data_IF_314136236985
#
_entry.id   IF_314136236985
#
_cell.length_a   1.000
_cell.length_b   1.000
_cell.length_c   1.000
_cell.angle_alpha   90.00
_cell.angle_beta   90.00
_cell.angle_gamma   90.00
#
_symmetry.space_group_name_H-M   'P 1'
#
loop_
_entity.id
_entity.type
_entity.pdbx_description
1 polymer ?
#
# COMPACT_ATOMS: atom_id res chain seq x y z
N UNK A 1 -2.76 20.58 3.61
CA UNK A 1 -3.31 19.51 2.32
C UNK A 1 -3.10 20.63 0.89
N UNK A 2 -3.00 20.35 -0.25
CA UNK A 2 -2.80 20.79 -0.86
C UNK A 2 -3.94 21.10 -1.91
N UNK A 3 -5.02 21.91 -1.34
CA UNK A 3 -5.24 22.90 -2.58
C UNK A 3 -7.04 22.59 -3.03
N UNK A 4 -7.65 21.54 -2.37
CA UNK A 4 -9.24 21.25 -2.55
C UNK A 4 -9.82 20.27 -1.12
N UNK A 5 -10.58 20.82 -1.72
CA UNK A 5 -11.70 20.15 -0.83
C UNK A 5 -12.25 18.56 -1.00
N UNK A 6 -11.91 17.91 -0.99
CA UNK A 6 -11.98 16.24 -2.19
C UNK A 6 -12.31 14.91 -1.10
N UNK A 7 -12.88 14.04 -2.00
CA UNK A 7 -13.19 12.81 -1.54
C UNK A 7 -12.64 12.14 -1.72
N UNK A 8 -11.98 11.24 -0.47
CA UNK A 8 -10.66 10.17 -0.44
C UNK A 8 -10.86 8.97 -0.92
N UNK A 9 -10.45 7.64 -1.48
CA UNK A 9 -10.82 6.91 -1.67
C UNK A 9 -11.77 5.73 -0.24
N UNK A 10 -12.29 6.21 0.62
CA UNK A 10 -12.90 6.27 1.94
C UNK A 10 -13.53 6.82 1.91
N UNK A 11 -14.38 7.53 1.04
CA UNK A 11 -15.73 7.90 0.70
C UNK A 11 -16.70 7.07 1.03
N UNK A 12 -18.03 7.23 2.38
CA UNK A 12 -18.74 6.43 2.27
C UNK A 12 -19.90 6.48 0.99
N UNK A 13 -19.99 5.20 -0.03
CA UNK A 13 -21.17 5.20 -0.70
C UNK A 13 -22.07 4.44 -0.91
N UNK A 14 -22.67 4.58 0.57
CA UNK A 14 -24.18 3.29 0.64
C UNK A 14 -24.03 2.16 1.14
N UNK A 15 -22.35 1.26 1.25
CA UNK A 15 -22.18 0.13 1.82
C UNK A 15 -21.00 0.34 2.04
N UNK A 16 -21.03 -0.92 3.08
CA UNK A 16 -19.37 -1.35 3.98
C UNK A 16 -19.11 -0.46 4.88
N UNK A 17 -18.06 0.06 5.40
CA UNK A 17 -17.42 0.56 6.38
C UNK A 17 -17.46 2.16 6.26
N UNK A 18 -18.31 2.79 7.28
CA UNK A 18 -18.71 4.53 7.40
C UNK A 18 -17.28 5.31 7.59
N UNK A 19 -16.75 5.35 6.73
CA UNK A 19 -15.57 6.20 6.94
C UNK A 19 -15.90 7.74 6.73
N UNK A 20 -15.36 8.25 5.39
CA UNK A 20 -15.71 10.07 5.55
C UNK A 20 -17.16 9.82 4.81
N UNK A 21 -17.86 10.60 5.14
CA UNK A 21 -19.17 11.11 5.21
C UNK A 21 -19.48 12.12 4.80
N UNK A 22 -18.74 13.28 4.78
CA UNK A 22 -18.41 14.47 4.28
C UNK A 22 -16.94 15.51 4.13
N UNK A 23 -16.77 16.53 3.13
CA UNK A 23 -16.35 17.50 3.45
C UNK A 23 -15.94 18.75 4.29
N UNK A 24 -14.94 18.96 4.52
CA UNK A 24 -14.43 19.49 5.58
C UNK A 24 -15.45 21.25 5.76
N UNK A 25 -15.47 21.58 6.77
CA UNK A 25 -16.78 22.77 7.11
C UNK A 25 -16.35 23.57 8.22
N UNK A 26 -16.86 24.67 7.92
CA UNK A 26 -17.01 25.58 8.97
C UNK A 26 -17.76 25.60 9.90
N UNK A 27 -18.08 25.65 11.02
CA UNK A 27 -19.30 25.82 12.39
C UNK A 27 -18.76 27.16 13.17
N UNK A 28 -19.97 27.63 13.39
CA UNK A 28 -19.56 28.25 14.85
C UNK A 28 -19.13 28.04 16.06
N UNK A 29 -18.46 26.66 16.51
CA UNK A 29 -18.02 26.08 16.99
C UNK A 29 -19.51 25.93 18.51
N UNK A 30 -20.70 25.91 18.18
CA UNK A 30 -21.77 25.17 19.08
C UNK A 30 -21.95 23.82 18.31
N UNK A 31 -21.79 23.40 17.14
CA UNK A 31 -22.55 22.48 16.44
C UNK A 31 -24.33 22.59 16.60
N UNK A 32 -24.62 23.62 15.94
CA UNK A 32 -26.40 23.75 16.73
C UNK A 32 -27.00 23.01 15.30
N UNK A 33 -27.74 22.28 15.83
CA UNK A 33 -28.86 21.91 14.81
C UNK A 33 -29.81 22.49 13.95
N UNK A 34 -30.54 22.58 12.81
CA UNK A 34 -31.29 22.89 11.97
C UNK A 34 -32.36 22.14 11.90
N UNK A 35 -33.54 23.00 11.93
CA UNK A 35 -35.05 22.67 11.95
C UNK A 35 -35.30 22.09 10.35
N UNK A 36 -36.27 20.76 10.48
CA UNK A 36 -36.24 20.41 8.72
C UNK A 36 -37.48 21.66 8.23
N UNK A 37 -37.28 21.84 6.52
CA UNK A 37 -38.14 22.52 5.98
C UNK A 37 -37.80 23.86 6.74
N UNK A 38 -36.67 24.49 7.22
CA UNK A 38 -36.44 25.65 7.25
C UNK A 38 -35.47 26.30 6.24
N UNK A 39 -35.24 27.54 6.04
CA UNK A 39 -34.24 28.40 5.03
C UNK A 39 -33.19 28.61 6.32
N UNK A 40 -32.05 28.39 5.59
CA UNK A 40 -30.40 28.67 5.86
C UNK A 40 -29.97 29.79 5.56
N UNK A 41 -29.12 30.44 5.62
CA UNK A 41 -28.33 31.29 5.16
C UNK A 41 -26.86 30.94 5.88
N UNK A 42 -26.07 31.16 5.61
CA UNK A 42 -24.61 31.37 6.61
C UNK A 42 -23.20 31.97 5.48
N UNK A 43 -23.30 33.23 5.99
CA UNK A 43 -21.77 34.33 5.45
C UNK A 43 -20.68 34.32 6.36
N UNK A 44 -19.69 34.74 5.82
CA UNK A 44 -18.43 35.36 6.51
C UNK A 44 -18.36 36.32 6.74
N UNK A 45 -18.16 37.39 7.32
CA UNK A 45 -17.78 38.76 7.66
C UNK A 45 -15.98 39.00 7.49
N UNK A 46 -15.66 39.57 6.59
CA UNK A 46 -14.14 39.88 6.85
C UNK A 46 -12.96 38.59 6.69
N UNK A 47 -14.23 37.37 5.66
CA UNK A 47 -13.58 36.33 4.91
C UNK A 47 -11.89 36.23 4.09
N UNK A 48 -11.26 36.11 4.77
CA UNK A 48 -9.75 35.61 3.83
C UNK A 48 -9.61 35.51 2.72
N UNK A 49 -11.13 35.12 1.91
CA UNK A 49 -11.31 34.36 0.43
C UNK A 49 -12.30 34.74 0.20
N UNK A 50 -12.61 35.10 -0.87
CA UNK A 50 -14.03 35.28 -2.01
C UNK A 50 -14.50 33.89 -2.29
N UNK A 51 -15.65 34.13 -1.82
CA UNK A 51 -16.64 32.43 -1.57
C UNK A 51 -16.11 31.18 -1.28
N UNK A 52 -15.91 31.64 0.67
CA UNK A 52 -15.50 30.55 1.08
C UNK A 52 -15.93 29.65 1.26
N UNK A 53 -17.60 29.49 0.94
CA UNK A 53 -18.26 28.44 1.57
C UNK A 53 -18.96 28.25 0.20
N UNK A 54 -19.38 26.49 -0.44
CA UNK A 54 -20.31 25.74 -1.12
C UNK A 54 -21.48 26.03 -0.86
N UNK A 55 -21.82 25.56 0.20
CA UNK A 55 -23.47 25.62 0.45
C UNK A 55 -23.10 24.75 1.94
N UNK A 56 -24.43 24.20 2.74
CA UNK A 56 -24.91 23.41 3.80
C UNK A 56 -24.26 22.42 3.67
N UNK A 57 -23.53 21.88 4.54
CA UNK A 57 -22.79 20.13 4.54
C UNK A 57 -23.46 19.75 5.20
N UNK A 58 -23.74 18.00 4.42
CA UNK A 58 -24.71 17.17 4.60
C UNK A 58 -23.95 15.68 4.71
N UNK A 59 -24.24 15.17 5.90
CA UNK A 59 -23.54 14.11 5.95
C UNK A 59 -24.21 13.31 4.81
N UNK A 60 -23.45 12.77 3.92
CA UNK A 60 -24.39 11.96 2.95
C UNK A 60 -24.56 10.87 2.91
N UNK A 61 -25.24 10.37 3.60
CA UNK A 61 -25.78 9.10 3.67
C UNK A 61 -27.47 9.46 4.63
N UNK A 62 -27.63 10.74 5.58
CA UNK A 62 -28.55 10.86 5.96
C UNK A 62 -29.36 11.14 4.83
N UNK A 63 -31.21 11.21 5.03
CA UNK A 63 -31.32 10.98 4.40
C UNK A 63 -32.22 12.92 3.43
N UNK A 64 -32.27 13.26 2.45
CA UNK A 64 -31.80 14.13 1.93
C UNK A 64 -31.04 15.18 1.52
N UNK A 65 -29.50 14.12 2.03
CA UNK A 65 -28.22 14.27 1.64
C UNK A 65 -27.87 13.96 -0.02
N UNK A 66 -27.20 14.58 -0.72
CA UNK A 66 -26.82 14.48 -1.76
C UNK A 66 -25.65 13.43 -1.62
N UNK A 67 -25.25 12.21 -1.81
CA UNK A 67 -24.24 11.04 -1.44
C UNK A 67 -23.22 11.79 -2.56
N UNK A 68 -22.98 12.43 -3.45
CA UNK A 68 -22.09 12.48 -4.42
C UNK A 68 -21.21 13.47 -3.99
N UNK A 69 -22.11 14.83 -3.25
CA UNK A 69 -21.02 16.13 -2.87
C UNK A 69 -21.43 16.42 -1.46
N UNK A 70 -22.07 16.00 -0.34
CA UNK A 70 -22.30 15.66 0.67
C UNK A 70 -22.83 17.21 1.14
N UNK A 71 -23.80 17.87 -0.21
CA UNK A 71 -23.96 19.36 -0.06
C UNK A 71 -25.60 19.72 -0.22
N UNK A 72 -26.08 20.39 0.39
CA UNK A 72 -27.38 20.82 0.15
C UNK A 72 -26.88 22.12 -0.77
N UNK A 73 -27.55 22.08 -2.11
CA UNK A 73 -27.32 23.73 -2.64
C UNK A 73 -28.44 24.62 -1.88
N UNK A 74 -27.49 26.08 -2.15
CA UNK A 74 -28.29 27.54 -1.54
C UNK A 74 -29.51 27.86 -2.85
N UNK A 75 -30.05 28.24 -2.93
CA UNK A 75 -30.75 29.30 -4.16
C UNK A 75 -29.67 30.05 -4.78
N UNK A 76 -28.75 30.95 -3.85
CA UNK A 76 -28.03 31.62 -4.61
C UNK A 76 -26.37 31.58 -3.70
N UNK A 77 -25.37 31.70 -3.73
CA UNK A 77 -24.03 32.38 -3.46
C UNK A 77 -23.02 34.02 -3.72
N UNK A 78 -22.80 34.05 -2.69
CA UNK A 78 -21.61 35.54 -3.24
C UNK A 78 -20.38 35.48 -2.74
N UNK A 79 -19.75 36.42 -2.74
CA UNK A 79 -18.27 36.52 -2.47
C UNK A 79 -18.33 36.52 -0.79
N UNK A 80 -19.40 36.29 -0.01
CA UNK A 80 -19.17 36.44 1.68
C UNK A 80 -20.03 34.78 1.99
N UNK A 81 -20.96 34.39 1.43
CA UNK A 81 -21.59 33.21 1.93
C UNK A 81 -22.68 32.52 0.89
N UNK A 82 -23.59 31.99 0.65
CA UNK A 82 -24.10 31.30 0.55
C UNK A 82 -26.08 31.89 1.31
N UNK A 83 -26.98 31.26 0.65
CA UNK A 83 -28.38 31.73 0.82
C UNK A 83 -29.36 31.37 0.77
N UNK A 84 -30.06 30.78 1.48
CA UNK A 84 -31.30 30.33 0.61
C UNK A 84 -31.43 28.60 0.70
N UNK A 85 -30.60 28.05 1.44
CA UNK A 85 -30.02 26.77 1.40
C UNK A 85 -31.70 25.78 2.46
N UNK A 86 -32.57 24.94 1.70
CA UNK A 86 -33.50 24.76 2.58
C UNK A 86 -33.24 22.98 2.64
N UNK A 87 -33.54 23.14 4.53
CA UNK A 87 -32.70 22.53 5.17
C UNK A 87 -33.89 20.70 4.99
N UNK A 88 -33.36 19.74 4.66
CA UNK A 88 -34.24 18.86 3.78
C UNK A 88 -34.70 17.89 5.05
N UNK A 89 -36.04 17.02 5.02
CA UNK A 89 -35.53 15.99 6.21
C UNK A 89 -35.25 14.88 6.30
N UNK A 90 -35.37 14.23 7.54
CA UNK A 90 -34.39 13.20 7.71
C UNK A 90 -32.78 13.02 8.01
N UNK A 91 -32.50 12.44 9.23
CA UNK A 91 -30.97 12.80 9.70
C UNK A 91 -30.92 14.16 10.08
N UNK A 92 -30.14 14.70 11.27
CA UNK A 92 -29.61 15.88 11.97
C UNK A 92 -28.78 16.74 11.10
N UNK A 93 -29.60 17.77 10.33
CA UNK A 93 -28.77 18.81 9.58
C UNK A 93 -28.33 19.80 10.89
N UNK A 94 -27.08 20.45 10.27
CA UNK A 94 -25.93 20.91 11.47
C UNK A 94 -25.83 22.69 11.02
N UNK A 95 -25.65 23.70 11.51
CA UNK A 95 -24.95 25.10 10.72
C UNK A 95 -23.81 25.01 10.33
N UNK A 96 -23.39 24.06 9.48
CA UNK A 96 -21.82 23.73 9.07
C UNK A 96 -21.95 24.60 7.37
N UNK A 97 -21.35 25.34 7.20
CA UNK A 97 -20.95 25.49 5.74
C UNK A 97 -19.70 24.59 5.22
N UNK A 98 -19.95 23.92 4.23
CA UNK A 98 -18.95 23.29 3.55
C UNK A 98 -18.04 24.07 3.13
N UNK A 99 -16.71 24.08 3.18
CA UNK A 99 -15.52 25.32 3.01
C UNK A 99 -14.99 24.95 1.05
N UNK A 100 -14.97 26.09 0.41
CA UNK A 100 -14.34 26.03 -0.69
C UNK A 100 -13.03 25.47 -1.00
N UNK A 101 -13.12 24.98 -2.00
CA UNK A 101 -11.57 25.31 -2.71
C UNK A 101 -10.42 26.48 -2.52
N UNK A 102 -11.15 27.71 -2.76
CA UNK A 102 -10.43 29.24 -2.82
C UNK A 102 -10.13 29.26 -0.70
N UNK A 103 -11.01 28.63 0.02
CA UNK A 103 -10.52 29.00 1.32
C UNK A 103 -9.50 27.85 1.65
N UNK A 104 -9.46 26.83 0.93
CA UNK A 104 -8.32 26.30 1.47
C UNK A 104 -7.14 26.08 0.86
N UNK A 105 -7.13 26.70 -0.41
CA UNK A 105 -6.08 27.70 -0.97
C UNK A 105 -5.10 28.86 -0.22
N UNK A 106 -6.51 30.04 0.59
CA UNK A 106 -6.02 30.36 1.65
C UNK A 106 -5.25 30.08 2.48
N UNK A 107 -5.55 28.86 2.88
CA UNK A 107 -5.31 28.34 4.30
C UNK A 107 -3.82 27.46 4.42
N UNK A 108 -3.78 26.78 2.80
CA UNK A 108 -2.68 26.53 2.38
C UNK A 108 -1.31 27.60 2.78
N UNK A 109 -1.58 28.85 2.38
CA UNK A 109 -0.55 29.75 2.09
C UNK A 109 -0.50 30.47 3.47
N UNK A 110 -1.32 30.51 4.27
CA UNK A 110 -0.88 31.21 5.25
C UNK A 110 0.27 30.53 6.15
N UNK A 111 1.22 31.76 6.68
CA UNK A 111 1.95 31.08 7.63
C UNK A 111 1.65 30.45 9.22
N UNK A 112 3.02 29.28 9.24
CA UNK A 112 2.51 28.55 10.97
C UNK A 112 2.04 29.78 12.22
N UNK A 113 1.41 30.07 12.61
CA UNK A 113 1.92 30.95 14.14
C UNK A 113 0.99 32.04 13.62
N UNK A 114 0.68 32.36 12.51
CA UNK A 114 -0.52 33.62 11.66
C UNK A 114 -1.83 32.92 12.09
N UNK A 115 -2.64 34.46 12.33
CA UNK A 115 -4.10 33.79 12.25
C UNK A 115 -5.12 35.10 12.00
N UNK A 116 -6.35 34.90 11.47
CA UNK A 116 -7.20 35.37 10.92
C UNK A 116 -8.65 35.56 12.09
N UNK A 117 -9.41 36.70 11.80
CA UNK A 117 -10.84 36.66 12.53
C UNK A 117 -11.64 36.84 11.16
N UNK A 118 -12.50 35.91 11.67
CA UNK A 118 -14.11 36.13 10.66
C UNK A 118 -15.35 36.67 11.76
N UNK A 119 -16.30 36.83 11.01
CA UNK A 119 -17.43 36.79 11.79
C UNK A 119 -18.15 35.76 11.16
N UNK A 120 -18.43 34.66 11.82
CA UNK A 120 -19.51 33.64 11.41
C UNK A 120 -20.89 33.58 11.33
N UNK A 121 -21.90 34.27 10.59
CA UNK A 121 -23.28 34.61 10.65
C UNK A 121 -24.14 33.11 10.25
N UNK A 122 -24.63 33.03 11.41
CA UNK A 122 -25.69 31.75 10.54
C UNK A 122 -27.30 32.07 11.11
N UNK A 123 -27.99 31.84 10.04
CA UNK A 123 -29.68 32.63 10.12
C UNK A 123 -30.10 31.43 9.76
N UNK A 124 -31.26 30.79 10.47
CA UNK A 124 -32.41 30.40 9.98
C UNK A 124 -33.78 30.15 10.20
N UNK A 125 -34.47 30.86 9.53
CA UNK A 125 -36.09 30.64 9.74
C UNK A 125 -37.22 29.97 9.08
N UNK A 126 -37.91 29.78 9.45
CA UNK A 126 -39.70 28.70 8.67
C UNK A 126 -39.90 29.87 7.95
N UNK A 127 -39.67 30.77 7.53
CA UNK A 127 -40.41 32.02 6.67
C UNK A 127 -39.45 31.91 5.20
N UNK A 128 -40.63 32.11 4.19
CA UNK A 128 -40.47 31.52 2.81
C UNK A 128 -39.80 32.70 2.55
N UNK A 129 -38.54 32.31 1.75
CA UNK A 129 -38.16 33.99 0.96
C UNK A 129 -37.51 33.37 -0.06
N UNK A 130 -37.12 34.31 -1.34
CA UNK A 130 -36.36 33.99 -2.31
C UNK A 130 -34.83 34.84 -2.15
N UNK A 131 -34.06 33.88 -1.98
CA UNK A 131 -32.30 34.67 -1.84
C UNK A 131 -32.34 34.97 -3.25
N UNK A 132 -32.66 34.67 -4.43
CA UNK A 132 -32.03 35.14 -5.70
C UNK A 132 -32.15 36.46 -6.58
N UNK A 133 -33.37 36.66 -5.72
CA UNK A 133 -34.38 38.21 -5.64
C UNK A 133 -33.44 39.04 -4.58
N UNK A 134 -32.27 38.60 -3.76
CA UNK A 134 -31.64 39.34 -2.79
C UNK A 134 -32.58 38.98 -1.14
N UNK A 135 -33.58 38.70 -1.08
CA UNK A 135 -34.29 38.69 0.14
C UNK A 135 -33.18 37.92 0.96
N UNK A 136 -33.05 37.65 2.67
CA UNK A 136 -32.08 37.27 3.41
C UNK A 136 -32.61 36.41 4.52
N UNK A 137 -32.26 35.46 5.26
CA UNK A 137 -33.02 34.84 6.33
C UNK A 137 -33.17 36.12 7.53
N UNK A 138 -31.87 36.63 7.82
CA UNK A 138 -31.83 37.97 8.78
C UNK A 138 -32.76 38.97 8.62
N UNK A 139 -33.66 39.07 7.47
CA UNK A 139 -34.33 40.56 7.24
C UNK A 139 -35.72 39.80 7.36
N UNK A 140 -36.20 38.28 7.63
CA UNK A 140 -37.86 37.39 8.04
C UNK A 140 -37.93 38.14 9.35
N UNK A 141 -39.23 38.16 9.60
CA UNK A 141 -39.80 38.81 10.98
C UNK A 141 -39.85 37.22 11.88
N UNK A 142 -39.34 36.31 11.50
CA UNK A 142 -39.10 35.60 12.77
C UNK A 142 -37.70 34.61 12.27
N UNK A 143 -37.15 33.94 13.13
CA UNK A 143 -36.18 33.14 13.04
C UNK A 143 -35.18 33.13 14.36
N UNK A 144 -33.91 32.24 14.28
CA UNK A 144 -32.48 32.70 14.80
C UNK A 144 -31.51 33.15 13.50
N UNK A 145 -30.96 33.92 14.25
CA UNK A 145 -29.78 34.40 13.88
C UNK A 145 -28.31 34.45 14.80
N UNK A 146 -27.34 34.03 14.91
CA UNK A 146 -26.50 33.80 15.54
C UNK A 146 -24.94 34.12 15.22
N UNK A 147 -24.56 34.91 15.56
CA UNK A 147 -23.21 35.83 15.28
C UNK A 147 -22.07 35.38 15.87
N UNK A 148 -20.96 35.09 15.32
CA UNK A 148 -19.97 35.00 16.03
C UNK A 148 -18.62 35.23 15.71
N UNK A 149 -17.80 36.29 15.91
CA UNK A 149 -15.91 36.25 16.02
C UNK A 149 -15.18 34.90 16.19
N UNK A 150 -14.65 34.81 15.29
CA UNK A 150 -14.27 33.72 15.73
C UNK A 150 -12.43 33.85 15.27
N UNK A 151 -11.65 33.92 15.87
CA UNK A 151 -9.76 33.43 15.48
C UNK A 151 -9.63 32.60 15.17
N UNK A 152 -8.73 31.95 13.95
CA UNK A 152 -8.71 31.04 13.58
C UNK A 152 -6.95 31.02 13.41
N UNK A 153 -6.25 30.13 14.06
CA UNK A 153 -4.50 30.15 14.33
C UNK A 153 -4.11 29.25 13.46
N UNK A 154 -3.44 29.27 12.48
CA UNK A 154 -2.61 27.77 11.68
C UNK A 154 -1.61 27.77 12.92
N UNK A 155 -1.96 26.39 14.11
CA UNK A 155 -0.85 25.91 14.25
C UNK A 155 0.25 25.04 13.79
N UNK A 156 -0.29 24.30 12.49
CA UNK A 156 1.18 23.36 11.59
C UNK A 156 0.58 23.53 10.23
N UNK A 157 1.54 22.72 9.44
CA UNK A 157 1.72 22.74 8.27
C UNK A 157 2.40 21.54 7.52
N UNK A 158 1.91 20.64 7.50
CA UNK A 158 2.17 19.11 7.53
C UNK A 158 2.47 19.10 5.27
N UNK A 159 3.60 19.35 4.99
CA UNK A 159 3.90 19.00 3.49
C UNK A 159 4.55 17.63 3.68
N UNK A 160 3.99 16.70 2.74
CA UNK A 160 3.84 15.00 2.05
C UNK A 160 4.96 15.58 0.68
N UNK A 161 6.40 15.02 0.81
CA UNK A 161 7.06 14.88 0.03
C UNK A 161 7.53 13.73 -0.59
N UNK A 162 6.91 14.16 -2.52
CA UNK A 162 7.27 12.65 -3.07
C UNK A 162 8.68 12.40 -3.39
N UNK A 163 9.43 11.47 -2.90
CA UNK A 163 10.50 11.41 -3.01
C UNK A 163 10.99 10.73 -4.36
N UNK A 164 9.96 10.25 -5.72
CA UNK A 164 10.23 9.47 -6.58
C UNK A 164 11.27 8.42 -6.40
N UNK A 165 11.48 8.16 -5.63
CA UNK A 165 12.51 6.68 -5.44
C UNK A 165 12.35 5.80 -5.94
N UNK A 166 12.66 5.39 -6.75
CA UNK A 166 12.56 3.53 -7.36
C UNK A 166 13.19 2.58 -7.08
N UNK A 167 12.59 1.02 -6.41
CA UNK A 167 13.26 0.59 -5.83
C UNK A 167 12.96 -1.03 -6.45
N UNK A 168 14.11 -1.67 -6.87
CA UNK A 168 13.48 -2.96 -7.57
C UNK A 168 14.09 -3.98 -6.41
N UNK A 169 12.88 -4.59 -6.25
CA UNK A 169 13.16 -5.96 -4.89
C UNK A 169 12.55 -7.22 -6.23
N UNK A 170 13.60 -8.17 -5.80
CA UNK A 170 13.58 -8.88 -6.34
C UNK A 170 13.50 -10.20 -5.53
N UNK A 171 12.51 -11.03 -5.63
CA UNK A 171 12.00 -12.09 -4.56
C UNK A 171 11.71 -13.30 -5.18
N UNK A 172 12.91 -14.66 -4.37
CA UNK A 172 12.63 -15.36 -4.10
C UNK A 172 10.88 -16.57 -4.11
N UNK A 173 10.67 -17.31 -4.34
CA UNK A 173 9.04 -18.28 -4.27
C UNK A 173 8.89 -18.89 -2.53
N UNK A 174 9.86 -18.77 -1.90
CA UNK A 174 9.55 -18.42 -0.44
C UNK A 174 9.68 -16.93 0.04
N UNK A 175 9.55 -15.92 -0.35
CA UNK A 175 9.57 -14.67 -0.16
C UNK A 175 10.75 -13.70 0.44
N UNK A 176 12.14 -14.08 0.39
CA UNK A 176 12.58 -13.68 0.47
C UNK A 176 13.00 -12.30 -0.10
N UNK A 177 13.74 -11.41 0.35
CA UNK A 177 13.67 -10.54 -0.78
C UNK A 177 15.13 -9.78 -1.29
N UNK A 178 15.59 -9.97 -1.80
CA UNK A 178 17.19 -9.03 -2.18
C UNK A 178 16.60 -7.70 -3.27
N UNK A 179 17.67 -6.50 -2.77
CA UNK A 179 17.50 -5.27 -3.68
C UNK A 179 18.14 -5.32 -4.74
N UNK A 180 17.37 -5.03 -5.48
CA UNK A 180 18.74 -4.25 -6.83
C UNK A 180 19.61 -3.08 -6.46
N UNK A 181 20.17 -2.89 -7.61
CA UNK A 181 21.34 -1.63 -7.22
C UNK A 181 20.71 -0.12 -7.18
N UNK A 182 21.54 0.97 -6.59
CA UNK A 182 21.21 1.66 -6.48
C UNK A 182 19.85 2.17 -5.25
N UNK A 183 19.02 1.62 -4.36
CA UNK A 183 18.41 1.16 -3.55
C UNK A 183 18.57 2.25 -1.91
N UNK A 184 18.94 3.25 -2.17
CA UNK A 184 19.27 3.91 -0.94
C UNK A 184 18.88 4.08 0.17
N UNK A 185 17.09 4.04 0.02
CA UNK A 185 16.12 4.22 0.96
C UNK A 185 15.63 2.86 1.48
N UNK A 186 16.38 1.79 1.01
CA UNK A 186 15.47 0.38 1.20
C UNK A 186 16.64 -0.62 1.90
N UNK A 187 16.57 -1.16 2.85
CA UNK A 187 17.39 -2.00 3.71
C UNK A 187 16.57 -3.33 4.15
N UNK A 188 17.92 -4.67 3.61
CA UNK A 188 17.20 -5.88 4.76
C UNK A 188 17.52 -5.74 6.21
N UNK A 189 16.11 -5.78 6.86
CA UNK A 189 16.36 -6.16 8.60
C UNK A 189 15.22 -7.29 9.34
N UNK A 190 15.73 -7.07 10.25
CA UNK A 190 14.83 -8.34 10.86
C UNK A 190 14.51 -7.75 12.32
N UNK A 191 12.98 -7.74 12.38
CA UNK A 191 11.96 -7.15 13.83
C UNK A 191 11.63 -7.90 14.36
N UNK A 192 12.38 -8.19 15.82
CA UNK A 192 11.93 -9.55 16.27
C UNK A 192 11.91 -10.76 16.10
N UNK A 193 10.87 -12.11 15.55
CA UNK A 193 11.14 -12.95 14.92
C UNK A 193 11.40 -13.50 13.12
N UNK A 194 11.34 -11.75 13.21
CA UNK A 194 10.69 -11.45 11.39
C UNK A 194 11.91 -10.97 10.64
N UNK A 195 12.62 -11.66 9.70
CA UNK A 195 12.90 -10.91 8.05
C UNK A 195 12.63 -10.27 7.31
N UNK A 196 12.57 -9.23 6.63
CA UNK A 196 12.53 -8.76 5.36
C UNK A 196 13.06 -7.38 5.32
N UNK A 197 11.95 -6.59 4.39
CA UNK A 197 13.04 -5.15 4.00
C UNK A 197 12.21 -3.99 4.51
N UNK A 198 12.71 -2.92 5.00
CA UNK A 198 12.48 -1.66 5.48
C UNK A 198 12.96 -0.57 4.63
N UNK A 199 12.09 -0.04 4.50
CA UNK A 199 12.02 0.89 3.33
C UNK A 199 11.63 2.30 4.08
N UNK A 200 12.35 3.21 3.68
CA UNK A 200 11.88 4.83 4.05
C UNK A 200 10.67 5.41 2.94
N UNK A 201 9.56 5.33 3.07
CA UNK A 201 8.65 5.22 1.77
C UNK A 201 7.81 6.34 1.78
N UNK A 202 8.06 7.35 2.77
CA UNK A 202 7.45 9.00 3.16
C UNK A 202 8.40 10.23 3.51
N UNK A 203 8.45 11.25 2.95
CA UNK A 203 9.57 12.41 3.39
C UNK A 203 8.29 13.20 3.63
N UNK A 204 8.28 14.17 4.68
CA UNK A 204 7.42 15.44 5.22
C UNK A 204 8.28 16.82 5.97
N UNK A 205 7.49 17.29 5.60
CA UNK A 205 7.97 18.86 6.37
C UNK A 205 6.99 18.99 7.41
N UNK A 206 6.88 19.24 8.34
CA UNK A 206 6.18 19.42 9.60
C UNK A 206 6.79 20.71 9.63
N UNK A 207 5.68 21.85 9.45
CA UNK A 207 6.12 22.92 10.27
C UNK A 207 4.88 23.05 11.58
N UNK A 208 5.48 24.05 12.62
CA UNK A 208 4.37 24.08 14.18
C UNK A 208 4.89 24.97 14.35
N UNK A 209 3.76 25.42 15.62
CA UNK A 209 3.90 26.55 16.51
C UNK A 209 4.28 25.83 17.92
N UNK A 210 4.30 24.90 17.66
CA UNK A 210 4.40 23.97 19.46
C UNK A 210 2.65 23.57 19.56
N UNK A 211 1.90 24.02 19.09
CA UNK A 211 0.75 23.55 19.38
C UNK A 211 0.74 21.65 19.91
N UNK A 212 0.21 21.04 20.99
CA UNK A 212 -0.53 19.80 21.23
C UNK A 212 -1.31 19.24 20.68
N UNK A 213 -1.22 18.12 19.49
CA UNK A 213 -2.41 17.49 19.31
C UNK A 213 -2.07 15.58 19.02
N UNK A 214 -3.05 15.25 19.73
CA UNK A 214 -3.36 14.23 19.91
C UNK A 214 -4.47 13.15 19.08
N UNK A 215 -5.80 13.89 18.52
CA UNK A 215 -6.40 13.65 17.84
C UNK A 215 -5.82 13.37 16.40
N UNK A 216 -4.98 13.72 15.84
CA UNK A 216 -4.68 13.31 14.20
C UNK A 216 -3.63 12.38 14.91
N UNK A 217 -4.11 11.34 14.03
CA UNK A 217 -4.05 9.77 13.81
C UNK A 217 -3.37 9.34 12.69
N UNK A 218 -2.25 8.71 12.30
CA UNK A 218 -1.50 8.41 11.04
C UNK A 218 -1.01 6.87 11.15
N UNK A 219 -1.56 6.40 9.90
CA UNK A 219 -1.17 5.15 10.10
C UNK A 219 -1.09 4.55 8.37
N UNK A 220 -0.34 3.51 8.34
CA UNK A 220 -0.55 2.94 6.36
C UNK A 220 -1.74 2.20 6.96
N UNK A 221 -2.37 1.60 5.44
CA UNK A 221 -2.99 0.54 5.95
C UNK A 221 -2.96 -0.08 3.92
N UNK A 222 -3.29 -1.22 4.02
CA UNK A 222 -2.93 -2.03 3.08
C UNK A 222 -4.43 -1.97 2.17
N UNK A 223 -4.25 -1.52 0.22
CA UNK A 223 -5.61 -0.79 0.05
C UNK A 223 -5.71 -2.14 -1.30
N UNK A 224 -4.99 -3.19 -1.22
CA UNK A 224 -5.75 -5.04 -1.50
C UNK A 224 -6.61 -5.64 -0.65
N UNK A 225 -7.75 -5.92 -0.99
CA UNK A 225 -8.29 -6.50 0.68
C UNK A 225 -7.90 -8.40 0.31
N UNK A 226 -7.68 -8.90 -0.93
CA UNK A 226 -6.91 -9.93 -0.57
C UNK A 226 -5.38 -10.26 -0.34
N UNK A 227 -4.25 -9.22 -0.25
CA UNK A 227 -3.35 -9.18 0.50
C UNK A 227 -4.24 -8.94 1.76
N UNK A 228 -4.33 -8.13 2.19
CA UNK A 228 -5.10 -7.82 3.97
C UNK A 228 -5.37 -8.65 4.50
N UNK A 229 -6.03 -9.89 3.50
CA UNK A 229 -6.63 -10.59 4.70
C UNK A 229 -5.55 -11.91 4.73
N UNK A 230 -4.39 -12.32 3.74
CA UNK A 230 -3.38 -12.89 3.54
C UNK A 230 -2.43 -12.59 4.90
N UNK A 231 -2.22 -11.09 4.68
CA UNK A 231 -0.82 -10.83 5.42
C UNK A 231 -1.26 -10.90 7.40
N UNK A 232 -0.43 -11.17 8.12
CA UNK A 232 -0.45 -10.73 9.55
C UNK A 232 -0.21 -9.91 10.09
N UNK A 233 -0.90 -9.35 10.88
CA UNK A 233 -0.27 -7.88 11.40
C UNK A 233 0.48 -7.10 11.57
N UNK A 234 1.86 -8.28 11.98
CA UNK A 234 3.30 -7.90 11.80
C UNK A 234 3.96 -8.18 10.36
N UNK A 235 3.57 -8.62 9.32
CA UNK A 235 4.16 -8.69 8.26
C UNK A 235 4.08 -7.42 7.36
N UNK A 236 3.49 -6.76 7.64
CA UNK A 236 3.63 -5.17 7.46
C UNK A 236 3.68 -4.21 9.05
N UNK A 237 4.77 -3.29 8.83
CA UNK A 237 5.29 -2.83 10.08
C UNK A 237 5.61 -1.22 9.82
N UNK A 238 5.29 -0.37 11.17
CA UNK A 238 5.76 1.28 10.02
C UNK A 238 6.47 1.78 11.56
N UNK A 239 7.23 2.94 10.83
CA UNK A 239 7.82 3.50 12.29
C UNK A 239 8.06 4.66 11.61
N UNK A 240 8.52 5.40 12.60
CA UNK A 240 9.47 7.33 12.10
C UNK A 240 10.57 7.17 12.38
N UNK A 241 11.51 6.50 13.09
CA UNK A 241 12.74 6.31 13.40
C UNK A 241 14.14 5.42 12.67
N UNK A 242 12.95 4.19 11.96
CA UNK A 242 13.54 2.97 11.27
C UNK A 242 13.59 2.26 12.47
N UNK A 243 13.53 2.42 13.69
CA UNK A 243 13.68 1.47 14.75
C UNK A 243 13.04 0.92 15.76
N UNK A 244 12.00 1.96 16.16
CA UNK A 244 10.61 1.48 16.78
C UNK A 244 9.47 1.58 15.54
N UNK A 245 9.10 -0.13 15.86
CA UNK A 245 8.01 -0.30 15.32
C UNK A 245 6.77 -0.37 15.67
N UNK A 246 5.84 -0.13 14.63
CA UNK A 246 4.62 -0.62 14.92
C UNK A 246 3.93 -1.31 14.05
N UNK A 247 2.80 -2.58 14.34
CA UNK A 247 2.09 -3.34 13.11
C UNK A 247 1.06 -2.80 13.27
N UNK A 248 0.69 -3.41 11.59
CA UNK A 248 -0.05 -2.52 10.75
C UNK A 248 -0.89 -3.38 11.00
N UNK A 249 -2.53 -2.58 12.26
CA UNK A 249 -3.48 -3.01 12.39
C UNK A 249 -5.08 -1.60 12.46
N UNK A 250 -5.55 -1.40 11.65
CA UNK A 250 -6.14 -0.23 11.53
C UNK A 250 -6.09 0.57 11.48
N UNK A 251 -7.25 1.19 12.81
CA UNK A 251 -7.21 2.32 13.34
C UNK A 251 -6.18 1.81 14.83
N UNK A 252 -6.14 1.11 15.32
CA UNK A 252 -5.62 0.78 16.57
C UNK A 252 -3.89 0.89 16.95
N UNK A 253 -3.28 0.94 15.67
CA UNK A 253 -2.38 1.19 15.70
C UNK A 253 -1.55 2.20 14.86
N UNK A 254 -1.05 3.46 15.10
CA UNK A 254 -0.98 5.04 14.46
C UNK A 254 0.04 5.53 15.34
N UNK A 255 0.66 6.74 14.91
CA UNK A 255 1.17 7.69 15.11
C UNK A 255 0.30 8.79 15.59
N UNK A 256 0.68 10.02 16.53
CA UNK A 256 -0.07 10.95 16.70
C UNK A 256 0.64 12.06 16.32
N UNK A 257 0.03 12.64 15.46
CA UNK A 257 0.71 15.03 14.89
C UNK A 257 1.91 15.15 16.18
N UNK A 258 1.71 14.98 17.36
CA UNK A 258 2.79 15.11 18.45
C UNK A 258 4.07 14.23 17.94
N UNK A 259 3.77 12.65 17.97
CA UNK A 259 5.04 12.16 17.59
C UNK A 259 6.01 12.53 16.17
N UNK A 260 4.84 12.75 15.13
CA UNK A 260 5.56 13.29 14.26
C UNK A 260 6.54 14.17 14.67
N UNK A 261 6.08 15.12 15.40
CA UNK A 261 7.52 16.42 15.46
C UNK A 261 8.97 15.80 15.31
N UNK A 262 9.26 14.87 15.53
CA UNK A 262 10.91 14.12 16.12
C UNK A 262 11.12 13.66 14.93
N UNK A 263 10.69 13.69 13.73
CA UNK A 263 10.95 13.17 12.58
C UNK A 263 10.29 13.85 11.22
N UNK A 264 10.86 13.47 9.89
CA UNK A 264 10.91 13.61 9.05
C UNK A 264 10.18 12.78 7.70
N UNK A 265 10.46 11.41 8.64
CA UNK A 265 10.35 10.03 7.57
C UNK A 265 9.14 9.62 8.05
N UNK A 266 8.58 8.43 7.09
CA UNK A 266 7.95 7.14 7.57
C UNK A 266 8.86 5.97 7.02
N UNK A 267 9.02 5.03 7.62
CA UNK A 267 9.52 4.04 7.34
C UNK A 267 8.25 2.74 7.08
N UNK A 268 8.55 1.59 6.17
CA UNK A 268 7.47 0.85 6.50
C UNK A 268 8.55 -0.35 5.97
N UNK A 269 8.01 -1.95 7.04
CA UNK A 269 8.78 -2.77 6.84
C UNK A 269 7.95 -3.81 6.62
N UNK A 270 8.58 -4.61 5.54
CA UNK A 270 7.58 -5.68 5.07
C UNK A 270 8.28 -7.06 5.16
N UNK A 271 7.56 -7.73 5.80
CA UNK A 271 8.32 -9.50 6.16
C UNK A 271 8.57 -10.06 5.06
N UNK A 272 9.22 -11.33 4.96
CA UNK A 272 9.33 -12.05 4.00
C UNK A 272 7.78 -12.58 4.04
N UNK A 273 7.25 -13.10 4.63
CA UNK A 273 5.53 -13.76 4.76
C UNK A 273 5.40 -12.84 3.68
N UNK A 274 4.71 -11.17 3.78
CA UNK A 274 4.30 -9.97 3.17
C UNK A 274 4.48 -10.49 1.61
N UNK A 275 5.89 -10.47 1.31
CA UNK A 275 6.95 -11.10 -0.43
C UNK A 275 5.95 -12.24 -0.45
N UNK A 276 5.67 -13.28 0.23
CA UNK A 276 5.35 -14.83 0.08
C UNK A 276 4.08 -14.88 -0.19
N UNK A 277 3.15 -13.68 0.33
CA UNK A 277 1.77 -14.12 -0.31
C UNK A 277 1.30 -13.14 -1.55
N UNK A 278 2.04 -12.08 -1.20
CA UNK A 278 2.16 -11.24 -2.99
C UNK A 278 1.99 -12.12 -4.00
N UNK A 279 3.27 -12.78 -4.01
CA UNK A 279 3.73 -14.00 -5.29
C UNK A 279 2.52 -15.01 -5.16
N UNK A 280 2.34 -15.39 -3.99
CA UNK A 280 1.49 -16.37 -3.76
C UNK A 280 -0.35 -16.07 -4.92
N UNK A 281 -0.46 -14.90 -4.60
CA UNK A 281 -1.50 -13.64 -5.23
C UNK A 281 -1.32 -13.10 -6.62
N UNK A 282 -0.54 -14.10 -7.03
CA UNK A 282 -0.10 -13.21 -8.66
C UNK A 282 0.09 -11.87 -8.70
N UNK A 283 0.71 -10.73 -7.19
CA UNK A 283 0.70 -9.61 -7.45
C UNK A 283 1.80 -9.25 -7.71
N UNK A 284 2.64 -9.16 -9.33
CA UNK A 284 3.87 -8.58 -9.53
C UNK A 284 3.60 -7.52 -10.20
N UNK A 285 5.26 -6.62 -10.53
CA UNK A 285 5.00 -5.66 -10.97
C UNK A 285 3.85 -4.42 -10.43
N UNK A 286 3.52 -3.94 -9.36
CA UNK A 286 2.41 -3.13 -8.50
C UNK A 286 3.72 -2.00 -8.01
N UNK A 287 2.89 -1.06 -8.14
CA UNK A 287 3.23 0.16 -7.62
C UNK A 287 2.70 0.32 -6.55
N UNK A 288 3.61 0.68 -5.50
CA UNK A 288 3.47 0.88 -3.84
C UNK A 288 2.43 1.63 -3.82
N UNK A 289 2.04 2.17 -4.98
CA UNK A 289 0.71 3.55 -4.58
C UNK A 289 -0.77 2.54 -4.62
N UNK A 290 -0.17 1.55 -5.51
CA UNK A 290 -1.19 0.85 -5.63
C UNK A 290 -1.53 -0.81 -4.67
N UNK A 291 -0.76 -0.66 -3.73
CA UNK A 291 -0.14 -1.62 -2.82
C UNK A 291 -0.81 -0.96 -1.29
N UNK A 292 -0.46 0.01 -0.91
CA UNK A 292 -1.33 0.32 0.37
C UNK A 292 -0.89 1.92 0.19
N UNK A 293 -1.57 2.64 1.50
CA UNK A 293 -1.65 4.17 1.46
C UNK A 293 -1.70 4.67 2.94
N UNK A 294 -1.30 5.84 2.93
CA UNK A 294 -1.12 6.19 4.37
C UNK A 294 -2.41 6.85 4.58
N UNK A 295 -2.94 6.93 5.74
CA UNK A 295 -4.18 7.73 5.99
C UNK A 295 -4.12 8.35 7.41
N UNK A 296 -4.72 9.57 7.31
CA UNK A 296 -4.88 10.17 8.22
C UNK A 296 -6.23 10.38 8.98
N UNK A 297 -6.40 10.07 10.28
CA UNK A 297 -8.11 10.22 10.93
C UNK A 297 -7.79 11.40 11.60
N UNK A 298 -9.01 12.17 11.84
CA UNK A 298 -9.00 12.96 13.09
C UNK A 298 -10.35 12.38 14.00
N UNK A 299 -9.97 12.24 15.11
CA UNK A 299 -11.14 11.57 16.25
C UNK A 299 -12.26 13.02 16.45
N UNK A 300 -11.26 14.18 16.50
CA UNK A 300 -12.22 15.68 16.77
C UNK A 300 -13.35 15.31 15.72
N UNK A 301 -13.27 15.42 14.21
CA UNK A 301 -13.68 15.70 13.32
C UNK A 301 -14.00 14.09 12.53
N UNK A 302 -14.25 13.15 12.82
CA UNK A 302 -14.42 11.93 12.80
C UNK A 302 -15.20 11.54 10.91
N UNK A 303 -16.49 12.36 10.92
CA UNK A 303 -16.58 12.16 9.49
C UNK A 303 -16.81 13.35 7.99
N UNK A 304 -15.56 13.80 8.42
CA UNK A 304 -14.16 14.70 7.32
C UNK A 304 -12.92 15.22 7.67
N UNK A 305 -12.62 14.26 8.48
CA UNK A 305 -11.51 13.83 8.95
C UNK A 305 -10.42 12.82 8.56
N UNK A 306 -10.83 12.36 7.35
CA UNK A 306 -10.16 11.61 6.59
C UNK A 306 -9.71 11.68 5.56
N UNK A 307 -8.01 11.24 5.35
CA UNK A 307 -7.31 11.77 4.45
C UNK A 307 -6.21 10.89 3.69
N UNK A 308 -6.30 10.55 2.77
CA UNK A 308 -5.62 9.73 2.47
C UNK A 308 -4.09 9.78 0.99
N UNK A 309 -3.14 9.66 1.53
CA UNK A 309 -2.23 10.04 0.22
C UNK A 309 -0.96 8.69 0.10
N UNK A 310 -0.66 8.56 -1.21
CA UNK A 310 -0.23 7.41 -1.82
C UNK A 310 1.11 7.39 -1.69
N UNK A 311 2.04 6.41 -1.62
CA UNK A 311 3.52 6.42 -1.40
C UNK A 311 4.02 6.94 -2.47
N UNK A 312 5.13 7.52 -2.14
CA UNK A 312 6.13 8.12 -3.51
C UNK A 312 6.86 6.77 -3.88
N UNK A 313 7.48 6.07 -3.74
CA UNK A 313 8.18 5.16 -4.40
C UNK A 313 7.63 4.07 -4.75
N UNK A 314 8.47 2.97 -5.68
CA UNK A 314 7.90 2.33 -6.41
C UNK A 314 8.45 0.97 -6.45
N UNK A 315 8.06 0.15 -5.76
CA UNK A 315 8.43 -1.03 -5.74
C UNK A 315 8.22 -2.15 -6.39
N UNK A 316 8.88 -2.61 -7.68
CA UNK A 316 8.77 -3.60 -8.36
C UNK A 316 9.33 -4.64 -8.02
N UNK A 317 8.45 -5.68 -8.09
CA UNK A 317 9.13 -6.80 -7.36
C UNK A 317 8.81 -7.41 -8.62
N UNK A 318 9.97 -8.64 -8.87
CA UNK A 318 10.31 -9.52 -10.24
C UNK A 318 10.53 -10.87 -9.42
N UNK A 319 9.17 -11.73 -9.71
CA UNK A 319 9.96 -13.38 -9.63
C UNK A 319 11.11 -13.27 -10.13
N UNK A 320 12.23 -13.81 -9.36
CA UNK A 320 13.18 -14.58 -9.91
C UNK A 320 13.25 -15.75 -10.91
N UNK A 321 13.80 -15.81 -11.90
CA UNK A 321 12.83 -16.39 -13.30
C UNK A 321 14.17 -17.23 -13.00
N UNK A 322 14.08 -18.41 -12.84
CA UNK A 322 15.10 -19.63 -12.39
C UNK A 322 15.41 -20.26 -13.42
N UNK A 323 16.80 -20.53 -14.12
CA UNK A 323 16.83 -21.23 -15.43
C UNK A 323 18.04 -22.30 -14.95
N UNK A 324 18.23 -23.30 -15.27
CA UNK A 324 18.85 -24.55 -15.06
C UNK A 324 19.47 -24.50 -17.43
N UNK A 325 21.10 -24.38 -16.85
CA UNK A 325 21.60 -24.49 -18.36
C UNK A 325 22.55 -25.69 -18.04
N UNK A 326 22.03 -26.68 -18.62
CA UNK A 326 23.12 -28.10 -18.94
C UNK A 326 24.07 -27.79 -20.18
N UNK A 327 25.28 -27.73 -20.25
CA UNK A 327 26.33 -27.86 -21.69
C UNK A 327 26.50 -29.41 -21.51
N UNK A 328 27.35 -30.16 -22.55
CA UNK A 328 28.23 -30.72 -22.54
C UNK A 328 29.40 -30.14 -22.21
N UNK A 329 30.29 -30.69 -21.29
CA UNK A 329 31.91 -30.00 -21.00
C UNK A 329 32.61 -29.68 -22.56
N UNK A 330 32.39 -30.72 -23.21
CA UNK A 330 32.88 -30.13 -24.89
C UNK A 330 32.26 -29.29 -25.86
N UNK A 331 31.22 -28.87 -24.61
CA UNK A 331 30.79 -27.29 -25.89
C UNK A 331 29.63 -27.89 -26.59
N UNK A 332 29.47 -29.52 -27.22
CA UNK A 332 28.88 -30.13 -28.40
C UNK A 332 27.43 -30.59 -27.88
N UNK A 333 26.24 -29.99 -29.08
CA UNK A 333 24.90 -30.51 -29.00
C UNK A 333 24.70 -32.40 -28.79
N UNK A 334 23.72 -32.46 -27.58
CA UNK A 334 24.19 -34.54 -28.20
C UNK A 334 25.48 -35.18 -28.53
N UNK A 335 26.49 -35.30 -27.36
CA UNK A 335 27.71 -36.12 -27.70
C UNK A 335 27.27 -37.39 -27.71
N UNK A 336 28.27 -38.01 -28.12
CA UNK A 336 28.29 -39.21 -28.30
C UNK A 336 29.34 -39.59 -28.38
N UNK A 337 29.59 -41.01 -27.78
CA UNK A 337 30.88 -41.84 -27.34
C UNK A 337 30.44 -43.27 -27.88
N UNK A 338 31.81 -44.05 -28.44
CA UNK A 338 31.50 -45.78 -28.91
C UNK A 338 32.92 -46.09 -28.09
N UNK A 339 32.30 -47.32 -27.34
CA UNK A 339 33.20 -48.16 -26.77
C UNK A 339 32.85 -49.34 -26.57
N UNK A 340 34.32 -50.67 -25.94
CA UNK A 340 33.71 -51.86 -26.16
C UNK A 340 33.35 -51.96 -25.08
N UNK A 341 32.79 -53.75 -24.74
CA UNK A 341 31.96 -53.97 -23.93
C UNK A 341 33.01 -55.26 -23.07
N UNK A 342 33.60 -55.31 -21.88
CA UNK A 342 34.52 -55.67 -21.52
C UNK A 342 35.28 -55.56 -20.25
N UNK A 343 35.70 -56.72 -19.64
CA UNK A 343 36.63 -56.33 -18.29
C UNK A 343 37.72 -55.82 -18.90
N UNK A 344 38.47 -54.81 -18.16
CA UNK A 344 39.32 -53.93 -18.75
C UNK A 344 39.38 -53.01 -19.40
N UNK A 345 38.24 -52.65 -19.81
CA UNK A 345 37.53 -51.46 -21.38
C UNK A 345 37.44 -50.48 -20.46
N UNK A 346 38.26 -49.06 -20.75
CA UNK A 346 37.65 -48.16 -20.73
C UNK A 346 36.43 -47.41 -20.61
N UNK A 347 35.79 -46.41 -19.55
CA UNK A 347 34.40 -46.29 -18.74
C UNK A 347 33.89 -44.85 -20.05
N UNK A 348 32.96 -45.24 -20.36
CA UNK A 348 32.34 -44.09 -20.93
C UNK A 348 32.05 -42.71 -20.08
N UNK A 349 32.60 -41.45 -20.10
CA UNK A 349 32.05 -41.37 -19.23
C UNK A 349 31.64 -39.41 -20.53
N UNK A 350 30.52 -39.30 -19.72
CA UNK A 350 29.94 -38.11 -20.23
C UNK A 350 30.09 -36.57 -18.99
N UNK A 351 30.84 -35.52 -19.61
CA UNK A 351 30.86 -34.28 -18.83
C UNK A 351 30.16 -33.84 -19.33
N UNK A 352 29.19 -32.78 -18.01
CA UNK A 352 28.22 -31.73 -18.33
C UNK A 352 28.83 -30.58 -17.51
N UNK A 353 28.43 -29.51 -17.85
CA UNK A 353 28.21 -28.46 -16.82
C UNK A 353 27.03 -28.17 -16.59
N UNK A 354 26.87 -27.96 -15.53
CA UNK A 354 25.62 -27.74 -14.95
C UNK A 354 25.99 -25.73 -14.24
N UNK A 355 24.66 -25.16 -14.93
CA UNK A 355 24.42 -23.40 -14.55
C UNK A 355 23.27 -23.69 -13.93
N UNK A 356 23.42 -22.79 -13.03
CA UNK A 356 22.07 -22.43 -12.48
C UNK A 356 22.03 -20.73 -11.96
N UNK A 357 20.79 -20.11 -12.12
CA UNK A 357 20.47 -18.34 -12.14
C UNK A 357 19.99 -18.47 -10.47
N UNK A 358 20.48 -19.13 -9.71
CA UNK A 358 19.79 -19.16 -8.50
C UNK A 358 20.12 -20.37 -7.26
N UNK A 359 19.85 -19.85 -5.95
CA UNK A 359 20.02 -21.05 -4.85
C UNK A 359 18.65 -22.04 -4.87
N UNK A 360 18.78 -22.91 -5.61
CA UNK A 360 17.37 -23.85 -5.42
C UNK A 360 17.49 -24.23 -4.16
N UNK A 361 16.38 -24.66 -3.35
CA UNK A 361 16.28 -25.76 -2.49
C UNK A 361 15.72 -27.29 -3.77
N UNK A 362 16.23 -27.20 -5.03
CA UNK A 362 15.92 -28.48 -5.77
C UNK A 362 16.79 -28.69 -5.41
N UNK A 363 16.34 -30.29 -4.66
CA UNK A 363 17.10 -31.06 -3.97
C UNK A 363 18.13 -32.42 -4.97
N UNK A 364 17.17 -32.52 -5.96
CA UNK A 364 17.65 -33.36 -7.04
C UNK A 364 17.63 -33.23 -8.39
N UNK A 365 18.61 -33.72 -9.22
CA UNK A 365 18.75 -33.83 -10.72
C UNK A 365 18.48 -34.84 -10.74
N UNK A 366 17.44 -35.49 -11.38
CA UNK A 366 17.49 -36.40 -11.60
C UNK A 366 17.81 -37.23 -13.23
N UNK A 367 19.01 -37.67 -13.72
CA UNK A 367 19.41 -38.31 -14.27
C UNK A 367 19.01 -39.95 -14.69
N UNK A 368 18.32 -39.87 -16.25
CA UNK A 368 17.81 -41.09 -17.01
C UNK A 368 18.62 -41.97 -17.87
N UNK A 369 19.18 -42.89 -17.69
CA UNK A 369 19.54 -43.60 -19.02
C UNK A 369 18.59 -44.75 -19.68
N UNK A 370 18.69 -44.54 -20.90
CA UNK A 370 17.33 -45.20 -22.05
C UNK A 370 18.86 -46.42 -22.59
N UNK A 371 18.13 -47.93 -21.94
CA UNK A 371 18.80 -48.57 -23.00
C UNK A 371 17.79 -50.22 -22.26
N UNK A 372 18.30 -51.31 -23.12
CA UNK A 372 17.64 -52.92 -22.65
C UNK A 372 18.07 -52.93 -21.53
N UNK A 373 16.64 -53.32 -21.10
CA UNK A 373 16.66 -52.91 -19.74
C UNK A 373 15.89 -54.25 -18.67
N UNK A 374 17.25 -54.62 -17.81
CA UNK A 374 16.95 -55.94 -16.75
C UNK A 374 16.62 -55.39 -15.52
N UNK A 375 15.44 -55.93 -14.47
CA UNK A 375 15.16 -56.00 -13.24
C UNK A 375 16.20 -56.57 -12.56
N UNK A 376 17.54 -56.32 -11.70
CA UNK A 376 17.84 -57.39 -10.66
C UNK A 376 17.92 -57.30 -9.52
N UNK A 377 17.34 -58.14 -8.56
CA UNK A 377 17.32 -57.42 -7.16
C UNK A 377 16.15 -55.94 -6.79
N UNK A 378 15.39 -56.95 -7.61
CA UNK A 378 14.09 -55.29 -7.46
C UNK A 378 14.71 -54.22 -8.26
N UNK A 379 15.64 -53.94 -8.69
CA UNK A 379 16.66 -52.96 -9.17
C UNK A 379 16.93 -52.90 -10.53
N UNK A 380 16.29 -51.51 -11.54
CA UNK A 380 16.53 -51.56 -12.64
C UNK A 380 17.74 -51.26 -13.30
N UNK A 381 17.96 -52.07 -14.15
CA UNK A 381 19.47 -51.45 -14.51
C UNK A 381 19.29 -51.73 -16.02
N UNK A 382 20.16 -50.74 -16.97
CA UNK A 382 20.88 -51.30 -18.55
C UNK A 382 21.67 -52.17 -18.53
N UNK A 383 21.28 -52.78 -19.40
CA UNK A 383 22.21 -54.37 -19.56
C UNK A 383 23.07 -54.05 -20.78
N UNK A 384 24.24 -53.89 -21.01
CA UNK A 384 25.18 -53.83 -22.35
C UNK A 384 25.95 -54.67 -22.70
N UNK A 385 25.48 -56.10 -23.68
CA UNK A 385 25.99 -56.94 -23.88
C UNK A 385 27.13 -57.50 -24.92
N UNK A 386 28.54 -57.63 -24.94
CA UNK A 386 28.59 -58.34 -26.60
C UNK A 386 27.93 -58.97 -27.16
N UNK A 387 28.34 -59.17 -28.56
CA UNK A 387 27.45 -60.17 -29.39
C UNK A 387 27.63 -61.06 -29.30
N UNK A 388 28.28 -61.77 -28.54
CA UNK A 388 28.81 -63.38 -28.29
C UNK A 388 28.05 -64.05 -26.86
N UNK A 389 27.44 -62.38 -26.31
CA UNK A 389 26.81 -62.97 -25.44
C UNK A 389 27.59 -63.06 -23.64
N UNK A 390 29.05 -62.84 -23.81
CA UNK A 390 29.79 -63.24 -22.88
C UNK A 390 30.28 -62.04 -21.82
N UNK A 391 30.17 -61.07 -22.58
CA UNK A 391 30.85 -60.24 -22.09
C UNK A 391 29.16 -59.42 -21.51
N UNK A 392 28.85 -58.76 -20.06
CA UNK A 392 27.74 -57.89 -20.02
C UNK A 392 28.27 -56.75 -19.17
N UNK A 393 28.03 -55.67 -18.67
CA UNK A 393 28.32 -53.76 -18.03
C UNK A 393 26.61 -53.61 -17.74
N UNK A 394 26.84 -53.38 -16.39
CA UNK A 394 25.39 -53.01 -15.63
C UNK A 394 26.03 -51.31 -15.58
N UNK A 395 24.66 -50.56 -16.23
CA UNK A 395 24.40 -49.54 -15.75
C UNK A 395 22.94 -49.41 -14.97
N UNK A 396 23.50 -48.04 -13.86
CA UNK A 396 21.69 -48.04 -13.07
C UNK A 396 21.25 -47.51 -14.22
N UNK A 397 19.85 -47.64 -13.83
CA UNK A 397 18.94 -46.75 -14.61
C UNK A 397 18.63 -44.96 -14.71
N UNK A 398 18.87 -44.75 -13.33
CA UNK A 398 18.49 -43.64 -12.84
C UNK A 398 19.37 -43.45 -11.72
N UNK A 399 20.35 -42.17 -11.28
CA UNK A 399 20.66 -41.40 -10.93
C UNK A 399 20.03 -40.33 -10.14
N UNK A 400 20.50 -39.93 -8.81
CA UNK A 400 20.59 -38.51 -8.38
C UNK A 400 21.26 -37.87 -7.81
N UNK A 401 21.63 -37.04 -8.27
CA UNK A 401 22.91 -36.12 -7.88
C UNK A 401 22.56 -35.02 -7.07
N UNK A 402 22.98 -34.36 -5.32
CA UNK A 402 22.69 -33.77 -5.03
C UNK A 402 23.61 -32.67 -5.11
N UNK A 403 22.96 -31.42 -5.37
CA UNK A 403 23.82 -29.93 -5.36
C UNK A 403 25.03 -29.63 -4.43
N UNK A 404 26.39 -29.98 -5.10
CA UNK A 404 27.26 -28.82 -4.15
C UNK A 404 27.78 -28.22 -4.63
N UNK A 405 27.76 -26.76 -4.15
CA UNK A 405 28.06 -25.69 -5.07
C UNK A 405 29.70 -26.06 -5.24
N UNK A 406 29.93 -25.55 -6.28
CA UNK A 406 31.24 -25.67 -7.58
C UNK A 406 31.27 -26.68 -8.46
N UNK A 407 32.29 -26.14 -9.58
CA UNK A 407 32.58 -27.31 -10.81
C UNK A 407 32.18 -28.76 -10.15
N UNK A 408 31.54 -29.55 -10.31
CA UNK A 408 31.19 -31.27 -9.93
C UNK A 408 32.02 -31.66 -11.23
N UNK A 409 32.26 -32.24 -11.27
CA UNK A 409 32.50 -33.37 -12.63
C UNK A 409 31.79 -34.54 -11.96
N UNK A 410 30.58 -34.43 -13.20
CA UNK A 410 30.04 -35.82 -12.99
C UNK A 410 30.83 -37.17 -13.14
N UNK A 411 31.58 -37.60 -12.30
CA UNK A 411 32.39 -39.32 -12.42
C UNK A 411 30.85 -40.15 -12.58
N UNK A 412 30.96 -40.85 -13.67
CA UNK A 412 30.42 -42.43 -13.40
C UNK A 412 31.26 -43.13 -12.51
N UNK A 413 30.24 -43.41 -11.07
CA UNK A 413 30.96 -44.38 -10.45
C UNK A 413 31.05 -45.51 -11.10
N UNK A 414 32.17 -46.21 -11.03
CA UNK A 414 32.86 -47.02 -11.84
C UNK A 414 31.89 -48.71 -11.68
N UNK A 415 31.54 -49.28 -12.75
CA UNK A 415 30.82 -50.37 -13.37
C UNK A 415 31.33 -51.46 -11.93
N UNK A 416 30.57 -51.70 -10.89
CA UNK A 416 30.96 -52.14 -9.93
C UNK A 416 31.53 -53.76 -10.59
N UNK A 417 32.54 -53.62 -10.64
CA UNK A 417 33.58 -55.01 -10.32
C UNK A 417 33.34 -55.92 -8.74
N UNK A 418 32.82 -56.91 -8.86
CA UNK A 418 32.89 -57.73 -7.94
C UNK A 418 33.83 -58.91 -8.57
N UNK A 419 34.90 -59.13 -8.45
CA UNK A 419 35.87 -60.07 -8.94
C UNK A 419 36.04 -60.60 -7.70
N UNK A 420 36.01 -62.08 -7.11
CA UNK A 420 36.28 -62.62 -6.43
C UNK A 420 35.94 -64.18 -6.62
N UNK A 421 37.41 -64.93 -7.25
CA UNK A 421 37.11 -66.28 -7.01
C UNK A 421 35.93 -67.18 -7.14
#
# INVERSE_FOLDING_TARGET
MTGANRWTGLKYNGSGTIYQQSLGYIDNGYNTGLYANWFFDMWLDNSPASHPLQGLRCINWYAGCDMATSLILPQTSDASGFYGATVTPGGQKWMHGMMSDAFYQYLQQMSVGSSFSMTINSCMTSVSYDASSGARCKDQASGYWYVRKVTHTKAANLKLINTHALAEVFINSDGVPTLGEGNADCRTQTIGSRSGLSCKMVNYNLQHNGLSNTSIHIFPAISNSALASAVGSYDMQFSLDGNSWKPVSGISQYYTFNEMKSSDSVYVFFSSNFFKQMVTLGISDVNTKDLFNFRFYNTTSPESGWYEFSTSNTLIIKPRDFSISIISDEYISAPTREGYVGSGEPSLDFGYIVTTSGKTAADEVLIKVTGPTQAIGGRSYCIFSSPDGTSRVRSRRRWRLPPRPGPSKPTMPDAMIPGAI
#
